data_IF_613833441199
#
_entry.id   IF_613833441199
#
_cell.length_a   1.000
_cell.length_b   1.000
_cell.length_c   1.000
_cell.angle_alpha   90.00
_cell.angle_beta   90.00
_cell.angle_gamma   90.00
#
_symmetry.space_group_name_H-M   'P 1'
#
loop_
_entity.id
_entity.type
_entity.pdbx_description
1 polymer ?
#
# COMPACT_ATOMS: atom_id res chain seq x y z
N UNK A 1 -16.51 3.24 -12.64
CA UNK A 1 -15.49 3.05 -13.60
C UNK A 1 -16.07 3.46 -15.21
N UNK A 2 -17.29 4.09 -15.58
CA UNK A 2 -17.92 4.31 -16.36
C UNK A 2 -16.97 5.50 -17.13
N UNK A 3 -15.94 6.32 -16.29
CA UNK A 3 -15.60 7.68 -17.11
C UNK A 3 -14.79 7.88 -17.52
N UNK A 4 -13.88 6.79 -17.30
CA UNK A 4 -12.28 6.25 -17.89
C UNK A 4 -11.78 5.16 -18.27
N UNK A 5 -11.23 4.56 -18.87
CA UNK A 5 -10.32 3.65 -19.14
C UNK A 5 -8.73 3.96 -18.63
N UNK A 6 -8.15 4.49 -17.91
CA UNK A 6 -6.99 4.98 -17.08
C UNK A 6 -7.41 4.12 -15.55
N UNK A 7 -6.46 3.52 -15.20
CA UNK A 7 -6.25 2.78 -14.01
C UNK A 7 -6.48 3.72 -12.80
N UNK A 8 -7.31 3.52 -12.10
CA UNK A 8 -8.03 4.52 -10.70
C UNK A 8 -7.31 3.98 -9.51
N UNK A 9 -6.51 4.96 -8.88
CA UNK A 9 -5.59 4.28 -7.41
C UNK A 9 -6.08 4.91 -6.46
N UNK A 10 -5.92 4.38 -5.67
CA UNK A 10 -6.71 5.07 -4.00
C UNK A 10 -5.74 5.21 -3.37
N UNK A 11 -5.61 6.46 -2.68
CA UNK A 11 -4.53 6.67 -1.76
C UNK A 11 -4.68 7.02 -0.11
N UNK A 12 -5.74 7.90 -0.12
CA UNK A 12 -5.85 8.01 1.27
C UNK A 12 -5.99 7.06 2.67
N UNK A 13 -5.00 7.36 3.82
CA UNK A 13 -5.15 6.07 4.93
C UNK A 13 -4.91 4.91 4.58
N UNK A 14 -4.91 4.48 3.66
CA UNK A 14 -4.06 3.31 3.74
C UNK A 14 -2.84 3.01 4.13
N UNK A 15 -3.09 1.92 5.41
CA UNK A 15 -2.14 2.03 6.26
C UNK A 15 -1.61 0.38 6.89
N UNK A 16 -2.79 -0.43 6.53
CA UNK A 16 -2.58 -1.92 6.40
C UNK A 16 -3.21 -2.33 4.82
N UNK A 17 -2.33 -4.02 4.95
CA UNK A 17 -2.79 -4.56 3.69
C UNK A 17 -4.26 -5.15 3.57
N UNK A 18 -4.62 -5.39 4.95
CA UNK A 18 -6.35 -5.33 4.54
C UNK A 18 -7.28 -4.50 4.21
N UNK A 19 -6.88 -3.16 4.49
CA UNK A 19 -7.15 -2.03 3.74
C UNK A 19 -6.98 -1.74 1.85
N UNK A 20 -5.86 -2.42 1.97
CA UNK A 20 -5.29 -2.15 0.48
C UNK A 20 -6.31 -3.87 -0.03
N UNK A 21 -6.30 -4.62 -0.18
CA UNK A 21 -7.52 -5.76 -0.06
C UNK A 21 -8.77 -5.13 -0.74
N UNK A 22 -9.07 -4.54 0.35
CA UNK A 22 -10.69 -3.63 0.55
C UNK A 22 -10.74 -2.78 -0.31
N UNK A 23 -9.87 -1.98 -0.86
CA UNK A 23 -9.92 -0.87 -2.06
C UNK A 23 -10.01 -1.91 -3.39
N UNK A 24 -8.69 -3.17 -3.37
CA UNK A 24 -8.38 -3.68 -4.39
C UNK A 24 -10.08 -4.43 -4.85
N UNK A 25 -10.66 -5.49 -3.86
CA UNK A 25 -11.84 -5.44 -3.88
C UNK A 25 -13.27 -4.54 -4.48
N UNK A 26 -12.94 -3.67 -3.62
CA UNK A 26 -13.82 -2.28 -4.31
C UNK A 26 -13.84 -1.88 -5.91
N UNK A 27 -12.61 -2.53 -6.44
CA UNK A 27 -12.65 -2.17 -7.39
C UNK A 27 -11.78 -0.89 -8.12
N UNK A 28 -10.55 -0.77 -7.19
CA UNK A 28 -9.61 0.40 -7.74
C UNK A 28 -8.85 -1.27 -8.13
N UNK A 29 -7.84 -0.20 -9.09
CA UNK A 29 -6.81 -0.59 -9.44
C UNK A 29 -5.18 -0.60 -8.97
N UNK A 30 -5.36 -0.31 -8.00
CA UNK A 30 -4.57 0.09 -7.12
C UNK A 30 -4.71 0.77 -5.97
N UNK A 31 -3.56 0.87 -5.08
CA UNK A 31 -3.59 1.96 -3.79
C UNK A 31 -2.01 2.21 -3.52
N UNK A 32 -1.90 3.78 -3.26
CA UNK A 32 -1.24 4.41 -2.93
C UNK A 32 -0.83 4.37 -1.20
N UNK A 33 0.32 4.32 -0.85
CA UNK A 33 0.84 4.39 0.53
C UNK A 33 1.58 5.17 1.06
N UNK A 34 1.25 6.30 1.75
CA UNK A 34 2.53 7.61 2.27
C UNK A 34 2.79 7.50 2.97
N UNK A 35 1.46 7.91 3.91
CA UNK A 35 1.73 8.17 5.69
C UNK A 35 2.59 7.13 6.34
N UNK A 36 2.16 5.90 6.01
CA UNK A 36 2.96 5.07 6.61
C UNK A 36 4.12 4.39 6.64
N UNK A 37 5.19 4.85 5.07
CA UNK A 37 6.15 4.87 4.59
C UNK A 37 6.77 5.74 5.28
N UNK A 38 6.37 7.18 5.52
CA UNK A 38 7.18 7.89 6.24
C UNK A 38 6.88 7.69 7.93
N UNK A 39 6.07 7.16 8.62
CA UNK A 39 6.14 6.50 9.41
C UNK A 39 7.03 5.42 9.78
N UNK A 40 7.56 4.49 8.79
CA UNK A 40 8.14 3.47 9.35
C UNK A 40 9.71 4.16 9.35
N UNK A 41 10.35 5.29 8.37
CA UNK A 41 11.24 5.80 8.12
C UNK A 41 11.49 6.72 9.49
N UNK A 42 10.17 7.52 9.96
CA UNK A 42 10.92 8.24 11.27
C UNK A 42 10.99 8.07 12.86
N UNK A 43 10.19 6.27 12.63
CA UNK A 43 10.92 5.05 13.64
C UNK A 43 11.81 4.16 13.87
N UNK A 44 12.08 3.92 12.60
CA UNK A 44 13.13 2.84 12.14
C UNK A 44 14.44 3.16 12.21
N UNK A 45 15.19 2.28 13.66
CA UNK A 45 16.73 2.92 13.21
C UNK A 45 17.50 2.73 11.75
N UNK A 46 18.65 3.08 11.01
CA UNK A 46 19.03 3.61 9.80
C UNK A 46 19.36 1.74 9.45
N UNK A 47 19.57 1.41 10.82
CA UNK A 47 20.44 -0.11 10.17
C UNK A 47 18.89 -0.79 9.96
N UNK A 48 17.76 -0.90 10.69
CA UNK A 48 16.96 -2.06 10.22
C UNK A 48 15.94 -1.02 9.44
N UNK A 49 15.85 0.32 8.27
CA UNK A 49 14.87 0.76 7.37
C UNK A 49 14.28 0.21 6.61
N UNK A 50 15.50 -0.53 5.99
CA UNK A 50 15.44 -0.96 4.41
C UNK A 50 14.76 -2.33 4.89
N UNK A 51 14.58 -3.06 5.55
CA UNK A 51 14.43 -4.45 6.20
C UNK A 51 12.90 -4.02 6.52
N UNK A 52 12.53 -2.89 7.72
CA UNK A 52 11.38 -2.88 7.42
C UNK A 52 10.50 -2.19 6.53
N UNK A 53 11.01 -1.32 5.53
CA UNK A 53 10.35 -1.11 4.47
C UNK A 53 10.19 -1.80 3.91
N UNK A 54 11.20 -2.74 2.82
CA UNK A 54 10.83 -4.43 2.55
C UNK A 54 9.82 -4.80 3.00
N UNK A 55 10.05 -5.55 4.04
CA UNK A 55 9.01 -6.17 4.94
C UNK A 55 7.78 -5.69 4.46
N UNK A 56 7.17 -4.18 4.97
CA UNK A 56 5.87 -3.71 4.77
C UNK A 56 5.30 -3.64 2.97
N UNK A 57 6.28 -3.28 2.58
CA UNK A 57 5.81 -3.33 1.00
C UNK A 57 5.83 -4.75 0.52
N UNK A 58 6.60 -5.76 0.79
CA UNK A 58 6.33 -7.05 0.55
C UNK A 58 4.75 -7.62 1.09
N UNK A 59 4.71 -6.96 2.10
CA UNK A 59 3.22 -7.38 2.72
C UNK A 59 2.14 -6.90 2.08
N UNK A 60 2.26 -5.70 1.33
CA UNK A 60 1.37 -5.09 0.87
C UNK A 60 1.32 -5.48 -0.61
N UNK A 61 2.25 -5.61 -1.07
CA UNK A 61 2.49 -6.35 -2.92
C UNK A 61 1.91 -8.12 -2.41
N UNK A 62 2.54 -8.61 -1.67
CA UNK A 62 1.50 -9.79 -1.27
C UNK A 62 0.13 -10.05 -1.31
N UNK A 63 -0.25 -9.17 -0.45
CA UNK A 63 -1.89 -9.00 -0.15
C UNK A 63 -2.20 -9.00 -1.41
N UNK A 64 -2.35 -7.80 -2.50
CA UNK A 64 -2.56 -8.02 -3.86
C UNK A 64 -2.45 -8.70 -4.45
N UNK A 65 -1.71 -8.92 -4.75
CA UNK A 65 -1.31 -10.39 -5.99
C UNK A 65 -1.85 -11.33 -5.77
N UNK A 66 -2.35 -11.72 -4.50
CA UNK A 66 -3.18 -13.02 -4.16
C UNK A 66 -4.31 -12.84 -4.63
N UNK A 67 -4.94 -11.86 -5.11
CA UNK A 67 -6.61 -10.83 -5.41
C UNK A 67 -6.83 -11.25 -7.17
#
# INVERSE_FOLDING_TARGET
KERTELPVLVGFGISSPEQAKMMIASGADGVIVGSKILDIIEKSDPKDLQKELVSFTASIVSTICQQ
#
